data_IF_019016249824
#
_entry.id   IF_019016249824
#
_cell.length_a   1.000
_cell.length_b   1.000
_cell.length_c   1.000
_cell.angle_alpha   90.00
_cell.angle_beta   90.00
_cell.angle_gamma   90.00
#
_symmetry.space_group_name_H-M   'P 1'
#
loop_
_entity.id
_entity.type
_entity.pdbx_description
1 polymer ?
#
# COMPACT_ATOMS: atom_id res chain seq x y z
N UNK A 1 17.58 68.76 3.08
CA UNK A 1 16.19 68.66 3.18
C UNK A 1 15.72 68.35 4.31
N UNK A 2 15.12 68.64 5.42
CA UNK A 2 14.96 68.35 6.52
C UNK A 2 13.97 66.79 7.26
N UNK A 3 14.80 66.62 8.35
CA UNK A 3 14.53 65.36 8.93
C UNK A 3 13.37 65.90 10.21
N UNK A 4 12.49 66.20 10.04
CA UNK A 4 11.27 66.78 10.68
C UNK A 4 10.43 65.86 10.84
N UNK A 5 11.26 65.03 11.74
CA UNK A 5 10.54 63.35 13.03
C UNK A 5 11.09 63.88 14.01
N UNK A 6 12.21 64.46 14.88
CA UNK A 6 12.13 64.40 15.94
C UNK A 6 11.95 65.43 16.55
N UNK A 7 11.47 65.34 17.49
CA UNK A 7 10.31 66.89 18.54
C UNK A 7 10.78 67.03 19.60
N UNK A 8 11.46 67.99 19.95
CA UNK A 8 11.98 68.85 20.98
C UNK A 8 12.69 68.50 21.82
N UNK A 9 13.31 67.16 21.97
CA UNK A 9 14.15 66.99 22.68
C UNK A 9 15.33 65.66 22.13
N UNK A 10 15.39 65.44 21.10
CA UNK A 10 15.92 64.05 20.74
C UNK A 10 15.54 62.71 21.20
N UNK A 11 14.76 62.55 22.17
CA UNK A 11 14.67 61.61 22.86
C UNK A 11 13.38 60.73 22.12
N UNK A 12 12.27 61.52 21.40
CA UNK A 12 11.59 60.77 20.92
C UNK A 12 11.13 61.18 19.06
N UNK A 13 10.19 60.03 18.80
CA UNK A 13 10.27 59.79 16.75
C UNK A 13 9.06 59.40 16.78
N UNK A 14 8.02 60.14 16.00
CA UNK A 14 6.78 59.46 14.87
C UNK A 14 7.05 58.57 14.79
N UNK A 15 6.21 57.73 14.46
CA UNK A 15 6.19 56.65 13.82
C UNK A 15 5.51 57.19 12.67
N UNK A 16 5.84 57.03 11.23
CA UNK A 16 5.24 56.85 10.22
C UNK A 16 3.87 55.85 10.01
N UNK A 17 3.95 54.85 10.34
CA UNK A 17 3.02 53.85 10.10
C UNK A 17 1.82 53.93 10.85
N UNK A 18 2.14 54.15 11.96
CA UNK A 18 0.97 54.33 13.01
C UNK A 18 0.42 56.03 13.76
N UNK A 19 1.35 56.54 13.42
CA UNK A 19 1.05 58.02 14.00
C UNK A 19 1.58 58.55 15.26
N UNK A 20 1.64 57.34 16.88
CA UNK A 20 2.03 57.26 17.93
C UNK A 20 3.60 58.43 18.09
N UNK A 21 3.52 58.89 18.57
CA UNK A 21 4.73 59.72 19.09
C UNK A 21 5.54 58.72 20.20
N UNK A 22 6.90 58.16 20.05
CA UNK A 22 7.68 56.88 20.89
C UNK A 22 8.89 56.75 20.97
N UNK A 23 9.47 56.88 22.13
CA UNK A 23 10.74 56.61 22.00
C UNK A 23 11.61 56.44 21.36
N UNK A 24 13.57 57.11 21.08
CA UNK A 24 13.77 56.35 19.83
C UNK A 24 14.27 54.79 20.17
N UNK A 25 14.28 54.13 21.05
CA UNK A 25 14.82 53.20 21.31
C UNK A 25 13.60 52.10 21.09
N UNK A 26 12.32 52.36 20.84
CA UNK A 26 10.83 51.91 20.14
C UNK A 26 11.82 51.58 18.63
N UNK A 27 12.24 52.19 17.74
CA UNK A 27 13.01 52.20 16.59
C UNK A 27 14.12 51.18 16.56
N UNK A 28 14.45 50.52 15.42
CA UNK A 28 15.49 49.75 15.44
C UNK A 28 16.38 50.70 14.46
N UNK A 29 18.13 50.21 15.01
CA UNK A 29 18.79 51.04 14.07
C UNK A 29 19.70 50.20 13.45
N UNK A 30 20.18 51.38 12.36
CA UNK A 30 20.59 50.52 11.34
C UNK A 30 21.36 51.33 10.54
N UNK A 31 22.61 50.69 9.85
CA UNK A 31 23.86 51.11 9.23
C UNK A 31 23.19 51.64 7.98
N UNK A 32 23.25 52.97 6.95
CA UNK A 32 23.07 53.63 5.63
C UNK A 32 24.24 53.20 4.87
N UNK A 33 24.06 53.28 3.78
CA UNK A 33 24.78 53.02 2.74
C UNK A 33 26.22 53.91 3.15
N UNK A 34 26.60 54.85 3.52
CA UNK A 34 27.75 55.88 4.49
C UNK A 34 28.13 55.01 5.58
N UNK A 35 27.54 54.22 6.31
CA UNK A 35 27.81 53.51 7.40
C UNK A 35 27.20 54.19 8.72
N UNK A 36 26.63 55.09 8.57
CA UNK A 36 26.11 56.56 9.25
C UNK A 36 24.68 55.95 10.07
N UNK A 37 24.75 55.90 11.35
CA UNK A 37 23.71 54.70 11.87
C UNK A 37 22.49 56.30 12.12
N UNK A 38 21.32 55.21 11.74
CA UNK A 38 19.89 56.04 11.98
C UNK A 38 18.48 55.17 12.30
N UNK A 39 17.80 55.74 13.02
CA UNK A 39 16.81 54.61 13.59
C UNK A 39 15.57 54.96 11.93
N UNK A 40 15.02 53.85 11.96
CA UNK A 40 13.88 53.62 11.17
C UNK A 40 12.59 54.44 11.62
N UNK A 41 12.21 54.74 9.94
CA UNK A 41 10.84 55.72 10.09
C UNK A 41 9.53 55.23 10.76
N UNK A 42 9.28 53.97 10.57
CA UNK A 42 8.26 52.66 11.45
C UNK A 42 8.83 52.25 12.70
N UNK A 43 8.23 52.56 13.43
CA UNK A 43 8.40 51.57 14.87
C UNK A 43 8.16 49.94 15.01
N UNK A 44 9.53 49.26 15.40
CA UNK A 44 9.10 47.88 15.91
C UNK A 44 8.08 47.16 16.13
N UNK A 45 7.02 47.36 16.63
CA UNK A 45 5.91 46.99 16.89
C UNK A 45 4.84 46.98 15.18
N UNK A 46 5.38 48.06 14.52
CA UNK A 46 4.34 48.24 13.32
C UNK A 46 5.23 47.36 12.39
N UNK A 47 6.73 47.17 12.64
CA UNK A 47 7.30 46.28 12.04
C UNK A 47 7.28 44.86 12.20
N UNK A 48 6.87 44.45 13.59
CA UNK A 48 6.67 43.02 13.88
C UNK A 48 5.60 42.81 13.40
N UNK A 49 4.35 43.50 12.79
CA UNK A 49 2.90 43.36 12.49
C UNK A 49 3.43 43.04 10.81
N UNK A 50 3.46 44.28 10.31
CA UNK A 50 4.32 43.88 8.91
C UNK A 50 4.86 42.57 8.41
N UNK A 51 5.93 42.09 9.11
CA UNK A 51 7.05 40.91 9.15
C UNK A 51 5.45 39.90 9.39
N UNK A 52 5.07 40.04 10.42
CA UNK A 52 3.76 38.76 10.46
C UNK A 52 2.89 38.66 9.58
N UNK A 53 2.29 39.84 8.43
CA UNK A 53 1.31 40.10 7.71
C UNK A 53 1.95 39.60 6.61
N UNK A 54 3.38 39.70 6.23
CA UNK A 54 4.35 39.31 5.56
C UNK A 54 4.12 37.91 4.97
N UNK A 55 5.03 37.76 6.32
CA UNK A 55 5.38 35.81 6.58
C UNK A 55 3.57 35.02 6.86
N UNK A 56 2.67 35.86 7.28
CA UNK A 56 1.43 34.90 6.71
C UNK A 56 1.02 35.20 5.56
N UNK A 57 0.80 36.39 4.29
CA UNK A 57 0.73 36.53 3.13
C UNK A 57 1.90 35.29 2.39
N UNK A 58 3.15 35.18 2.84
CA UNK A 58 3.91 33.63 2.20
C UNK A 58 3.79 32.70 2.47
N UNK A 59 3.11 32.45 3.44
CA UNK A 59 2.67 31.07 4.02
C UNK A 59 1.39 30.96 3.42
N UNK A 60 0.55 31.23 2.94
CA UNK A 60 -0.72 31.24 2.26
C UNK A 60 -0.87 30.16 1.20
N UNK A 61 -1.74 28.91 0.96
CA UNK A 61 -1.37 27.93 0.32
C UNK A 61 -2.37 28.58 -0.62
N UNK A 62 -1.14 28.54 -1.97
CA UNK A 62 -1.56 28.63 -3.47
C UNK A 62 -1.86 27.56 -3.72
N UNK A 63 -2.74 27.44 -4.91
CA UNK A 63 -2.88 26.51 -5.78
C UNK A 63 -2.58 26.86 -7.65
N UNK A 64 -2.34 26.07 -8.37
CA UNK A 64 -1.78 26.10 -9.70
C UNK A 64 -2.72 26.64 -10.63
N UNK A 65 -2.38 27.56 -11.47
CA UNK A 65 -3.89 27.88 -12.06
C UNK A 65 -4.23 26.95 -13.28
N UNK A 66 -3.26 26.04 -13.44
CA UNK A 66 -4.14 24.99 -14.22
C UNK A 66 -3.64 23.34 -13.67
N UNK A 67 -4.13 23.38 -12.38
CA UNK A 67 -4.09 22.49 -11.26
C UNK A 67 -5.25 21.44 -12.13
N UNK A 68 -4.80 20.51 -12.24
CA UNK A 68 -5.41 19.01 -12.95
C UNK A 68 -5.44 18.05 -11.52
N UNK A 69 -6.65 17.35 -11.50
CA UNK A 69 -7.34 16.30 -10.77
C UNK A 69 -6.99 15.05 -11.22
N UNK A 70 -5.40 14.41 -10.79
CA UNK A 70 -4.62 13.16 -11.55
C UNK A 70 -4.72 12.10 -10.50
N UNK A 71 -5.05 12.50 -9.48
CA UNK A 71 -4.79 11.01 -7.84
C UNK A 71 -6.32 11.46 -7.70
N UNK A 72 -7.74 10.51 -7.62
CA UNK A 72 -8.52 10.85 -6.59
C UNK A 72 -8.44 10.15 -5.50
N UNK A 73 -9.40 10.38 -4.39
CA UNK A 73 -9.83 9.46 -3.28
C UNK A 73 -9.65 8.06 -3.69
N UNK A 74 -9.29 6.89 -3.32
CA UNK A 74 -10.11 5.37 -3.42
C UNK A 74 -9.33 4.47 -2.60
N UNK A 75 -10.98 3.10 -2.09
CA UNK A 75 -10.70 2.08 -1.16
C UNK A 75 -10.25 0.88 -2.30
N UNK A 76 -9.60 0.18 -1.21
CA UNK A 76 -9.11 -1.18 -1.99
C UNK A 76 -10.25 -1.96 -1.54
N UNK A 77 -10.62 -3.03 -2.62
CA UNK A 77 -11.78 -4.16 -2.85
C UNK A 77 -11.03 -5.55 -1.87
N UNK A 78 -11.67 -5.57 -0.71
CA UNK A 78 -11.49 -6.58 0.10
C UNK A 78 -11.87 -7.58 -0.07
N UNK A 79 -10.80 -9.07 -0.17
CA UNK A 79 -11.55 -10.19 -0.31
C UNK A 79 -12.18 -11.30 0.67
N UNK A 80 -13.59 -11.34 0.39
CA UNK A 80 -14.69 -11.35 1.33
C UNK A 80 -14.47 -13.19 1.88
N UNK A 81 -13.00 -14.11 1.43
CA UNK A 81 -12.62 -14.77 2.05
C UNK A 81 -10.97 -14.50 3.19
N UNK A 82 -10.93 -13.10 3.07
CA UNK A 82 -10.32 -12.72 4.43
C UNK A 82 -11.22 -11.85 5.49
N UNK A 83 -12.54 -11.93 5.48
CA UNK A 83 -13.67 -10.91 6.22
C UNK A 83 -13.90 -12.23 7.65
N UNK A 84 -13.75 -11.36 8.72
CA UNK A 84 -13.91 -12.63 9.46
C UNK A 84 -15.46 -12.11 10.26
N UNK A 85 -16.38 -13.23 9.79
CA UNK A 85 -17.67 -13.24 10.52
C UNK A 85 -17.75 -13.20 12.02
N UNK A 86 -18.53 -11.78 12.30
CA UNK A 86 -18.87 -11.60 13.54
C UNK A 86 -20.02 -11.88 14.18
N UNK A 87 -21.23 -12.31 13.78
CA UNK A 87 -21.93 -12.47 13.74
C UNK A 87 -22.37 -13.38 15.32
N UNK A 88 -20.99 -14.60 15.18
CA UNK A 88 -21.58 -15.63 16.61
C UNK A 88 -20.27 -15.32 17.40
N UNK A 89 -19.18 -13.95 17.36
CA UNK A 89 -18.32 -13.53 18.55
C UNK A 89 -18.82 -12.32 19.38
N UNK A 90 -18.32 -12.58 20.53
CA UNK A 90 -18.72 -10.93 21.39
C UNK A 90 -17.78 -9.79 21.11
N UNK A 91 -17.90 -9.25 20.41
CA UNK A 91 -17.36 -8.24 19.62
C UNK A 91 -18.38 -7.51 18.90
N UNK A 92 -18.99 -6.37 19.59
CA UNK A 92 -19.61 -4.98 18.86
C UNK A 92 -18.88 -3.89 17.72
N UNK A 93 -19.72 -3.70 16.98
CA UNK A 93 -18.91 -3.35 16.16
C UNK A 93 -19.13 -1.60 16.77
N UNK A 94 -18.11 -0.88 16.25
CA UNK A 94 -18.08 0.79 16.09
C UNK A 94 -18.99 1.37 15.60
N UNK A 95 -18.87 0.52 14.37
CA UNK A 95 -20.06 1.16 13.24
C UNK A 95 -20.50 0.77 12.13
N UNK A 96 -21.52 0.11 11.71
CA UNK A 96 -22.67 -0.09 10.78
C UNK A 96 -21.59 -0.73 9.40
N UNK A 97 -20.73 -0.10 9.05
CA UNK A 97 -19.58 -1.07 8.60
C UNK A 97 -17.91 -0.88 8.47
N UNK A 98 -17.77 -1.36 9.97
CA UNK A 98 -17.00 -2.06 10.82
C UNK A 98 -16.49 -3.66 10.52
N UNK A 99 -15.59 -3.85 9.37
CA UNK A 99 -15.01 -5.36 8.92
C UNK A 99 -13.93 -5.49 9.71
N UNK A 100 -13.72 -6.81 9.68
CA UNK A 100 -12.51 -7.23 10.23
C UNK A 100 -11.82 -8.19 9.29
N UNK A 101 -10.47 -7.73 8.74
CA UNK A 101 -9.85 -8.10 7.74
C UNK A 101 -8.35 -9.29 8.20
N UNK A 102 -8.38 -10.59 7.56
CA UNK A 102 -7.33 -11.31 7.97
C UNK A 102 -6.04 -10.57 7.47
N UNK A 103 -5.14 -9.93 8.34
CA UNK A 103 -4.02 -10.20 7.87
C UNK A 103 -2.50 -11.04 7.67
N UNK A 104 -2.46 -11.77 6.23
CA UNK A 104 -2.44 -13.29 6.28
C UNK A 104 -1.03 -12.85 6.75
N UNK A 105 0.33 -12.22 6.73
CA UNK A 105 1.85 -12.16 7.19
C UNK A 105 1.45 -12.23 9.07
N UNK A 106 0.98 -12.17 9.67
CA UNK A 106 0.91 -12.37 10.81
C UNK A 106 -0.69 -13.23 11.36
N UNK A 107 0.14 -13.80 12.49
CA UNK A 107 -0.69 -15.28 13.22
C UNK A 107 -1.77 -14.52 14.05
N UNK A 108 -2.44 -15.17 13.19
CA UNK A 108 -4.10 -15.30 13.84
C UNK A 108 -4.31 -13.67 14.23
N UNK A 109 -4.08 -12.89 13.41
CA UNK A 109 -4.63 -11.31 13.74
C UNK A 109 -5.60 -10.67 12.60
N UNK A 110 -6.63 -10.04 12.50
CA UNK A 110 -7.75 -9.58 11.83
C UNK A 110 -7.74 -8.01 12.59
N UNK A 111 -7.55 -7.05 11.01
CA UNK A 111 -7.61 -5.53 11.36
C UNK A 111 -8.56 -4.90 11.00
N UNK A 112 -9.66 -4.19 12.09
CA UNK A 112 -11.01 -3.38 11.36
C UNK A 112 -10.15 -2.11 10.45
N UNK A 113 -11.37 -1.89 9.45
CA UNK A 113 -11.33 -0.08 9.38
C UNK A 113 -11.25 1.02 10.01
N UNK A 114 -11.50 0.51 11.26
CA UNK A 114 -11.39 1.15 12.53
C UNK A 114 -9.68 1.05 13.01
N UNK A 115 -9.07 0.37 12.82
CA UNK A 115 -8.10 0.57 13.62
C UNK A 115 -7.89 -0.15 14.85
N UNK A 116 -8.83 -1.34 15.21
CA UNK A 116 -9.14 -2.24 16.15
C UNK A 116 -8.52 -3.71 15.83
N UNK A 117 -7.71 -4.15 16.95
CA UNK A 117 -7.63 -5.69 15.94
C UNK A 117 -7.86 -6.76 17.13
N UNK A 118 -8.26 -7.57 16.20
CA UNK A 118 -8.99 -8.88 16.92
C UNK A 118 -7.84 -10.13 16.91
N UNK A 119 -7.49 -11.15 17.82
CA UNK A 119 -6.48 -12.08 17.13
C UNK A 119 -7.83 -13.07 17.72
N UNK A 120 -7.37 -14.22 17.02
CA UNK A 120 -7.57 -15.80 17.34
C UNK A 120 -6.64 -16.46 18.39
N UNK A 121 -7.21 -17.06 19.13
CA UNK A 121 -6.74 -17.90 20.31
C UNK A 121 -7.40 -18.82 20.91
N UNK A 122 -6.73 -20.37 20.57
CA UNK A 122 -7.90 -21.41 21.25
C UNK A 122 -9.32 -21.79 20.44
N UNK A 123 -9.24 -20.93 19.13
CA UNK A 123 -10.64 -21.09 18.75
C UNK A 123 -11.47 -20.43 19.24
N UNK A 124 -11.22 -19.07 20.20
CA UNK A 124 -11.90 -18.01 20.57
C UNK A 124 -10.97 -16.55 19.63
N UNK A 125 -12.16 -15.88 19.89
CA UNK A 125 -11.44 -14.36 19.47
C UNK A 125 -11.63 -13.15 20.50
N UNK A 126 -10.80 -12.22 20.30
CA UNK A 126 -10.72 -11.58 21.59
C UNK A 126 -10.02 -10.46 20.60
N UNK A 127 -10.59 -9.08 21.34
CA UNK A 127 -9.97 -7.70 20.94
C UNK A 127 -8.52 -7.41 21.67
N UNK A 128 -7.68 -7.00 21.19
CA UNK A 128 -6.20 -6.65 21.57
C UNK A 128 -6.52 -5.87 21.96
N UNK A 129 -5.67 -5.62 23.33
CA UNK A 129 -5.49 -4.22 23.79
C UNK A 129 -4.14 -3.65 22.80
N UNK A 130 -4.27 -2.45 22.37
CA UNK A 130 -3.26 -1.30 22.27
C UNK A 130 -2.50 -0.62 23.13
N UNK A 131 -1.41 -0.59 22.50
CA UNK A 131 -0.81 0.50 23.50
C UNK A 131 -0.45 2.12 22.22
N UNK A 132 0.45 2.89 23.28
CA UNK A 132 0.81 3.88 22.49
C UNK A 132 2.24 3.96 22.57
N UNK A 133 3.14 4.83 21.53
CA UNK A 133 4.27 5.09 21.60
C UNK A 133 4.87 6.82 22.37
N UNK A 134 5.60 7.05 22.18
CA UNK A 134 5.72 8.50 23.17
C UNK A 134 4.95 9.50 22.11
N UNK A 135 4.91 9.44 20.78
CA UNK A 135 3.94 10.43 19.77
C UNK A 135 2.27 10.30 20.15
N UNK A 136 1.88 9.15 20.96
CA UNK A 136 0.65 9.20 20.53
C UNK A 136 -0.26 8.27 20.07
N UNK A 137 0.99 7.48 19.12
CA UNK A 137 0.21 6.72 18.01
C UNK A 137 0.25 5.42 18.12
N UNK A 138 -1.46 4.76 18.17
CA UNK A 138 -2.04 3.57 18.80
C UNK A 138 -0.91 2.21 18.00
N UNK A 139 -0.31 1.30 18.72
CA UNK A 139 0.24 -0.05 18.06
C UNK A 139 -0.01 -1.20 19.03
N UNK A 140 0.39 -2.16 18.17
CA UNK A 140 -0.51 -3.50 18.62
C UNK A 140 0.82 -4.49 18.72
N UNK A 141 0.72 -4.75 19.59
CA UNK A 141 2.15 -6.34 19.60
C UNK A 141 1.69 -7.20 18.82
N UNK A 142 1.86 -8.02 17.61
CA UNK A 142 1.40 -8.91 17.05
C UNK A 142 2.84 -10.15 16.66
N UNK A 143 2.43 -11.34 16.10
CA UNK A 143 3.52 -11.99 15.81
C UNK A 143 3.66 -11.86 14.14
N UNK A 144 4.47 -11.53 13.49
CA UNK A 144 4.50 -11.51 11.90
C UNK A 144 5.53 -12.47 11.44
N UNK A 145 5.26 -12.83 10.42
CA UNK A 145 6.23 -14.34 9.44
C UNK A 145 7.09 -13.50 8.84
N UNK A 146 8.42 -13.48 9.27
CA UNK A 146 9.49 -13.16 8.30
C UNK A 146 10.21 -13.95 8.03
N UNK A 147 11.48 -13.79 7.34
CA UNK A 147 12.22 -14.62 6.82
C UNK A 147 13.18 -14.46 7.54
N UNK A 148 14.58 -15.27 8.08
CA UNK A 148 15.36 -15.05 8.63
C UNK A 148 16.04 -16.31 9.22
N UNK A 149 17.62 -16.05 8.89
CA UNK A 149 18.16 -17.19 9.36
C UNK A 149 18.18 -18.41 8.33
N UNK A 150 17.72 -18.26 6.65
CA UNK A 150 17.40 -19.65 6.07
C UNK A 150 15.92 -20.16 6.07
N UNK A 151 15.03 -18.93 7.07
CA UNK A 151 13.91 -19.90 7.05
C UNK A 151 12.63 -19.27 7.91
N UNK A 152 11.44 -19.05 7.39
CA UNK A 152 10.43 -18.43 7.81
C UNK A 152 9.79 -18.82 9.44
N UNK A 153 9.81 -17.63 10.30
CA UNK A 153 9.29 -17.79 11.70
C UNK A 153 8.30 -16.21 12.39
N UNK A 154 8.19 -16.63 13.07
CA UNK A 154 6.99 -15.64 13.73
C UNK A 154 8.25 -14.76 14.61
N UNK A 155 8.12 -13.54 14.18
CA UNK A 155 9.01 -12.36 15.26
C UNK A 155 7.88 -11.62 16.20
N UNK A 156 8.35 -10.78 17.15
CA UNK A 156 7.27 -10.18 17.71
C UNK A 156 7.27 -8.90 17.25
N UNK A 157 6.57 -7.90 16.66
CA UNK A 157 6.49 -6.68 16.01
C UNK A 157 5.58 -5.76 16.62
N UNK A 158 5.77 -4.51 15.88
CA UNK A 158 4.60 -3.53 16.32
C UNK A 158 4.27 -2.92 14.92
N UNK A 159 2.67 -3.10 15.33
CA UNK A 159 1.88 -2.97 13.99
C UNK A 159 1.17 -1.46 14.53
N UNK A 160 1.34 -0.15 13.45
CA UNK A 160 0.44 0.69 13.97
C UNK A 160 -0.81 1.34 13.60
N UNK A 161 -1.71 1.54 14.27
CA UNK A 161 -2.92 0.89 13.66
C UNK A 161 -3.49 1.97 12.51
N UNK A 162 -2.75 3.45 12.20
CA UNK A 162 -3.22 4.46 10.87
C UNK A 162 -2.86 3.64 9.75
N UNK A 163 -1.20 2.82 10.15
CA UNK A 163 -0.23 2.85 9.21
C UNK A 163 -1.01 1.40 8.25
N UNK A 164 -1.30 0.59 9.14
CA UNK A 164 -1.87 -0.51 9.02
C UNK A 164 -3.78 -0.71 8.35
N UNK A 165 -3.88 0.37 8.58
CA UNK A 165 -5.38 0.86 7.80
C UNK A 165 -5.14 1.16 6.83
N UNK A 166 -4.41 2.46 6.23
CA UNK A 166 -4.11 2.58 5.08
C UNK A 166 -3.55 1.40 4.00
N UNK A 167 -2.37 1.17 4.83
CA UNK A 167 -1.83 -0.49 3.82
C UNK A 167 -3.10 -1.69 3.31
N UNK A 168 -4.08 -1.48 4.66
CA UNK A 168 -5.10 -2.85 3.83
C UNK A 168 -6.26 -1.97 3.51
N UNK A 169 -7.09 -1.08 3.78
CA UNK A 169 -8.15 -0.48 2.97
C UNK A 169 -7.96 1.00 2.04
N UNK A 170 -6.99 1.57 1.86
CA UNK A 170 -6.57 3.01 1.09
C UNK A 170 -5.88 2.30 0.06
N UNK A 171 -6.36 2.81 -1.62
CA UNK A 171 -5.10 2.99 -2.26
C UNK A 171 -4.09 4.18 -2.18
N UNK A 172 -3.10 4.09 -1.81
CA UNK A 172 -1.76 5.06 -1.76
C UNK A 172 -1.31 4.89 -3.04
N UNK A 173 -1.29 5.95 -3.97
CA UNK A 173 -0.80 6.22 -5.27
C UNK A 173 0.84 6.12 -5.22
N UNK A 174 1.40 6.75 -4.26
CA UNK A 174 2.83 6.96 -4.03
C UNK A 174 3.17 6.57 -2.65
N UNK A 175 3.41 4.83 -2.09
CA UNK A 175 3.88 4.37 -1.20
C UNK A 175 5.47 4.86 -0.61
N UNK A 176 5.93 5.12 -1.33
CA UNK A 176 7.34 5.79 -1.26
C UNK A 176 7.57 6.96 -0.62
N UNK A 177 6.94 8.21 -1.17
CA UNK A 177 6.67 8.94 -0.22
C UNK A 177 5.40 9.42 0.77
N UNK A 178 4.30 8.94 0.23
CA UNK A 178 2.92 8.97 1.15
C UNK A 178 2.99 8.36 2.22
N UNK A 179 4.49 8.33 3.33
CA UNK A 179 4.39 7.90 4.65
C UNK A 179 3.50 8.77 5.22
N UNK A 180 3.30 9.70 5.58
CA UNK A 180 2.52 10.65 6.50
C UNK A 180 1.26 10.89 6.57
N UNK A 181 0.69 10.36 7.44
CA UNK A 181 -1.17 10.29 7.75
C UNK A 181 -1.71 11.36 8.15
N UNK A 182 -2.19 12.01 7.08
CA UNK A 182 -2.86 13.42 8.35
C UNK A 182 -4.02 12.30 8.81
N UNK A 183 -4.98 12.52 10.24
CA UNK A 183 -6.11 12.04 10.29
C UNK A 183 -7.20 13.38 10.37
N UNK A 184 -8.77 13.39 9.68
CA UNK A 184 -9.34 14.25 9.85
C UNK A 184 -9.55 14.72 11.24
N UNK A 185 -9.74 16.55 10.83
CA UNK A 185 -10.36 16.79 12.34
C UNK A 185 -8.57 17.11 13.31
N UNK A 186 -7.26 16.52 12.81
CA UNK A 186 -6.42 16.30 13.52
C UNK A 186 -6.45 15.37 14.60
N UNK A 187 -7.58 14.26 14.68
CA UNK A 187 -8.01 13.72 15.93
C UNK A 187 -6.80 12.69 15.56
N UNK A 188 -5.74 11.99 16.48
CA UNK A 188 -5.17 11.43 16.38
C UNK A 188 -5.61 9.80 16.67
N UNK A 189 -6.71 9.48 17.04
CA UNK A 189 -7.42 8.67 18.30
C UNK A 189 -8.56 8.09 17.08
N UNK A 190 -8.69 8.83 15.89
CA UNK A 190 -9.41 8.53 14.49
C UNK A 190 -8.53 7.72 13.36
N UNK A 191 -9.00 6.53 13.54
CA UNK A 191 -8.10 5.63 12.64
C UNK A 191 -9.83 4.72 11.76
N UNK A 192 -10.59 5.65 11.34
CA UNK A 192 -11.63 4.83 11.01
C UNK A 192 -10.78 5.55 9.02
N UNK A 193 -11.02 4.20 8.28
CA UNK A 193 -10.31 4.36 6.94
C UNK A 193 -9.98 5.93 6.03
N UNK A 194 -11.56 5.83 6.08
CA UNK A 194 -12.06 7.31 5.40
C UNK A 194 -11.81 8.32 5.82
N UNK A 195 -11.44 8.45 7.35
CA UNK A 195 -10.57 9.87 7.71
C UNK A 195 -8.81 10.11 7.72
N UNK A 196 -8.31 8.96 7.18
CA UNK A 196 -6.93 8.64 6.80
C UNK A 196 -6.66 9.40 5.80
N UNK A 197 -5.47 10.02 5.80
CA UNK A 197 -5.06 10.88 4.15
C UNK A 197 -3.31 10.11 4.23
N UNK A 198 -2.94 9.61 3.27
CA UNK A 198 -1.96 9.26 3.44
C UNK A 198 -1.24 10.44 2.46
N UNK A 199 -0.48 11.32 2.69
CA UNK A 199 0.23 12.25 2.28
C UNK A 199 1.99 12.39 2.30
N UNK A 200 2.64 12.73 1.31
CA UNK A 200 4.14 13.03 1.47
C UNK A 200 4.08 14.05 2.58
N UNK A 201 5.48 14.52 2.85
CA UNK A 201 6.13 15.42 4.20
C UNK A 201 5.35 16.58 4.07
N UNK A 202 5.60 17.22 3.07
CA UNK A 202 5.35 18.73 2.15
C UNK A 202 3.82 19.12 2.24
N UNK A 203 3.56 17.66 1.71
CA UNK A 203 1.56 18.09 1.82
C UNK A 203 1.15 17.79 2.97
N UNK A 204 1.47 16.86 4.26
CA UNK A 204 1.33 16.74 5.86
C UNK A 204 1.67 18.45 6.15
N UNK A 205 2.36 18.60 6.06
CA UNK A 205 2.93 20.49 6.28
C UNK A 205 1.61 21.55 6.08
N UNK A 206 1.27 21.12 4.68
CA UNK A 206 0.28 22.17 4.12
C UNK A 206 -0.97 22.14 4.61
N UNK A 207 -1.40 21.09 5.09
CA UNK A 207 -2.81 20.38 5.44
C UNK A 207 -2.59 21.07 6.98
N UNK A 208 -1.39 20.36 7.30
CA UNK A 208 -1.34 21.12 9.13
C UNK A 208 -1.57 22.40 9.35
N UNK A 209 -0.81 23.35 8.68
CA UNK A 209 -1.06 24.35 8.85
C UNK A 209 -2.05 25.11 8.07
N UNK A 210 -2.56 24.90 7.06
CA UNK A 210 -3.97 25.15 6.52
C UNK A 210 -5.14 24.77 8.16
N UNK A 211 -4.99 23.71 8.01
CA UNK A 211 -6.48 23.26 8.94
C UNK A 211 -6.23 24.25 10.39
N UNK A 212 -4.80 24.18 11.35
CA UNK A 212 -4.76 24.78 12.26
C UNK A 212 -4.68 26.73 12.19
N UNK A 213 -5.11 26.96 10.87
CA UNK A 213 -5.32 28.43 10.91
C UNK A 213 -6.42 29.21 10.06
N UNK A 214 -7.57 27.99 9.87
CA UNK A 214 -8.80 27.76 9.01
C UNK A 214 -9.77 27.02 9.91
N UNK A 215 -9.20 25.52 10.47
CA UNK A 215 -10.04 24.99 10.90
C UNK A 215 -10.33 23.70 9.79
N UNK A 216 -10.49 24.28 8.47
CA UNK A 216 -10.42 23.00 7.67
C UNK A 216 -9.72 22.14 6.75
N UNK A 217 -10.00 20.97 6.93
CA UNK A 217 -9.40 19.81 6.02
C UNK A 217 -10.34 18.84 5.02
N UNK A 218 -11.09 20.00 4.71
CA UNK A 218 -12.13 19.13 3.71
C UNK A 218 -11.45 18.22 2.57
N UNK A 219 -11.82 17.10 2.40
CA UNK A 219 -11.09 16.27 1.42
C UNK A 219 -11.06 17.37 -0.02
N UNK A 220 -12.01 18.36 -0.39
CA UNK A 220 -11.46 19.08 -1.56
C UNK A 220 -10.32 19.60 -1.69
N UNK A 221 -9.85 20.38 -0.58
CA UNK A 221 -8.63 21.20 -0.02
C UNK A 221 -7.75 19.99 -0.05
N UNK A 222 -7.37 18.95 0.62
CA UNK A 222 -6.81 17.50 0.39
C UNK A 222 -6.09 17.26 -0.32
N UNK A 223 -7.42 17.25 -1.47
CA UNK A 223 -6.84 16.70 -3.33
C UNK A 223 -6.60 17.43 -3.54
N UNK A 224 -6.74 19.10 -3.23
CA UNK A 224 -5.36 19.50 -4.43
C UNK A 224 -4.54 19.56 -3.74
N UNK A 225 -3.89 19.64 -2.61
CA UNK A 225 -2.57 19.91 -1.98
C UNK A 225 -2.24 18.28 -2.64
N UNK A 226 -3.06 17.68 -2.56
CA UNK A 226 -2.36 16.30 -3.04
C UNK A 226 -2.05 16.20 -4.91
N UNK A 227 -2.43 16.96 -5.37
CA UNK A 227 -2.45 16.90 -6.70
C UNK A 227 -1.58 18.32 -7.35
N UNK A 228 -1.58 19.37 -6.56
CA UNK A 228 -0.43 20.24 -7.09
C UNK A 228 0.52 20.00 -7.31
N UNK A 229 1.72 20.54 -8.25
CA UNK A 229 2.82 20.06 -8.64
C UNK A 229 3.62 20.73 -7.61
N UNK A 230 3.58 21.74 -7.19
CA UNK A 230 4.04 22.19 -5.64
C UNK A 230 4.81 21.38 -4.91
N UNK A 231 3.51 20.60 -4.57
CA UNK A 231 3.70 19.61 -3.32
C UNK A 231 3.91 18.84 -3.52
N UNK A 232 4.71 18.40 -5.04
CA UNK A 232 4.65 16.56 -5.63
C UNK A 232 6.49 16.39 -4.76
N UNK A 233 6.80 15.38 -4.73
CA UNK A 233 8.34 14.45 -4.42
C UNK A 233 8.84 15.25 -5.61
N UNK A 234 10.49 15.47 -5.25
CA UNK A 234 11.67 16.04 -6.30
C UNK A 234 11.48 14.98 -7.50
N UNK A 235 11.42 14.05 -7.69
CA UNK A 235 11.61 12.98 -8.34
C UNK A 235 10.32 12.86 -9.01
N UNK A 236 9.27 13.43 -9.16
CA UNK A 236 7.71 13.56 -9.55
C UNK A 236 8.05 14.53 -11.19
N UNK A 237 7.14 13.64 -12.04
CA UNK A 237 7.03 14.34 -13.18
C UNK A 237 5.84 14.07 -13.64
N UNK A 238 5.27 14.46 -14.67
CA UNK A 238 3.90 14.22 -15.63
C UNK A 238 3.87 12.97 -16.11
N UNK A 239 5.39 12.67 -16.77
CA UNK A 239 5.86 11.57 -17.65
C UNK A 239 6.02 10.06 -16.64
N UNK A 240 6.12 10.65 -15.51
CA UNK A 240 6.38 9.54 -14.71
C UNK A 240 4.86 8.70 -14.23
N UNK A 241 4.04 9.82 -14.56
CA UNK A 241 2.53 8.82 -14.14
C UNK A 241 1.71 8.30 -15.58
N UNK A 242 2.22 8.31 -16.62
CA UNK A 242 1.93 8.22 -17.97
C UNK A 242 1.81 7.05 -18.22
N UNK A 243 0.44 6.75 -18.23
CA UNK A 243 0.84 4.62 -18.86
C UNK A 243 1.24 4.95 -20.03
N UNK A 244 2.45 3.37 -19.80
CA UNK A 244 3.25 3.38 -21.12
C UNK A 244 3.07 1.75 -21.41
N UNK A 245 3.02 1.20 -19.97
CA UNK A 245 3.09 -0.50 -19.92
C UNK A 245 1.76 -0.90 -20.49
N UNK A 246 1.51 -1.52 -21.33
CA UNK A 246 0.62 -2.17 -21.80
C UNK A 246 -0.80 -1.52 -21.88
N UNK A 247 -0.48 0.32 -21.68
CA UNK A 247 -1.46 0.93 -22.17
C UNK A 247 -1.84 1.61 -20.55
N UNK A 248 -1.86 0.76 -19.56
CA UNK A 248 -2.06 0.66 -18.02
C UNK A 248 -0.95 1.06 -16.85
N UNK A 249 0.19 0.60 -17.07
CA UNK A 249 1.39 1.10 -15.93
C UNK A 249 1.90 1.62 -16.39
N UNK A 250 2.69 2.42 -15.47
CA UNK A 250 3.26 3.32 -14.91
C UNK A 250 4.65 3.64 -14.23
N UNK A 251 5.55 4.35 -14.16
CA UNK A 251 7.03 3.87 -13.58
C UNK A 251 6.57 5.24 -12.03
N UNK A 252 6.39 5.58 -12.00
CA UNK A 252 5.85 6.07 -10.26
C UNK A 252 7.07 7.29 -10.09
N UNK A 253 7.96 7.09 -10.62
CA UNK A 253 9.45 7.87 -10.57
C UNK A 253 10.40 7.97 -11.41
N UNK A 254 10.77 9.29 -11.75
CA UNK A 254 12.10 9.80 -13.00
C UNK A 254 12.99 8.14 -13.02
N UNK A 255 13.27 7.98 -11.57
CA UNK A 255 14.37 6.98 -11.38
C UNK A 255 14.11 5.78 -11.36
N UNK A 256 13.51 5.53 -12.26
CA UNK A 256 13.45 3.57 -12.83
C UNK A 256 14.48 3.06 -13.07
N UNK A 257 15.14 2.04 -12.76
CA UNK A 257 16.07 0.58 -13.61
C UNK A 257 15.31 -0.22 -13.98
N UNK A 258 14.99 0.17 -15.18
CA UNK A 258 13.94 -0.97 -15.99
C UNK A 258 14.80 -2.18 -16.51
N UNK A 259 15.86 -2.47 -15.93
CA UNK A 259 16.78 -3.83 -16.15
C UNK A 259 16.59 -4.61 -14.70
N UNK A 260 16.22 -3.79 -13.59
CA UNK A 260 16.27 -4.46 -12.42
C UNK A 260 15.13 -5.34 -12.68
N UNK A 261 15.95 -6.49 -11.93
CA UNK A 261 14.45 -7.88 -11.55
C UNK A 261 13.17 -7.67 -11.24
N UNK A 262 13.17 -6.67 -10.27
CA UNK A 262 11.52 -6.51 -9.78
C UNK A 262 10.83 -5.55 -11.11
N UNK A 263 11.59 -4.73 -11.88
CA UNK A 263 11.03 -4.23 -13.18
C UNK A 263 10.59 -5.29 -14.13
N UNK A 264 11.58 -6.17 -14.19
CA UNK A 264 11.14 -7.12 -15.25
C UNK A 264 9.94 -8.48 -14.52
N UNK A 265 9.56 -8.46 -13.32
CA UNK A 265 8.58 -9.11 -13.00
C UNK A 265 7.11 -8.17 -12.47
N UNK A 266 7.44 -7.01 -12.46
CA UNK A 266 6.49 -6.23 -13.31
C UNK A 266 5.89 -6.28 -14.30
N UNK A 267 6.92 -6.26 -15.42
CA UNK A 267 6.69 -6.01 -16.59
C UNK A 267 5.59 -6.94 -17.24
N UNK A 268 6.42 -8.44 -16.77
CA UNK A 268 5.83 -9.54 -17.10
C UNK A 268 4.24 -9.88 -16.29
N UNK A 269 3.99 -9.10 -15.03
CA UNK A 269 2.78 -9.67 -14.78
C UNK A 269 2.12 -8.47 -15.82
N UNK A 270 2.38 -7.26 -16.25
CA UNK A 270 1.46 -6.77 -16.67
C UNK A 270 1.26 -7.08 -18.13
N UNK A 271 2.26 -7.93 -18.57
CA UNK A 271 2.11 -8.45 -20.09
C UNK A 271 0.98 -9.88 -20.18
N UNK A 272 0.80 -10.13 -18.62
CA UNK A 272 -0.06 -11.35 -18.48
C UNK A 272 -1.26 -11.00 -18.60
N UNK A 273 -1.53 -9.98 -18.02
CA UNK A 273 -2.72 -9.29 -17.85
C UNK A 273 -3.25 -8.40 -18.88
N UNK A 274 -2.71 -7.44 -19.68
CA UNK A 274 -3.46 -6.89 -20.74
C UNK A 274 -2.46 -7.00 -22.00
N UNK A 275 -1.69 -7.41 -22.12
CA UNK A 275 -1.47 -7.96 -23.49
C UNK A 275 -2.31 -8.94 -24.65
N UNK A 276 -2.93 -8.30 -25.26
CA UNK A 276 -3.90 -9.05 -26.51
C UNK A 276 -3.08 -9.98 -27.12
N UNK A 277 -2.06 -9.91 -27.87
CA UNK A 277 -0.90 -11.04 -28.46
C UNK A 277 -0.17 -12.18 -27.15
N UNK A 278 -0.69 -11.75 -26.10
CA UNK A 278 0.07 -12.58 -25.39
C UNK A 278 -1.14 -13.61 -24.97
N UNK A 279 -2.47 -12.50 -24.22
CA UNK A 279 -3.91 -13.79 -24.47
C UNK A 279 -3.62 -14.61 -25.78
N UNK A 280 -3.49 -14.49 -27.18
CA UNK A 280 -3.80 -15.06 -28.31
C UNK A 280 -3.21 -16.45 -27.63
N UNK A 281 -2.05 -16.79 -27.32
CA UNK A 281 -0.50 -17.59 -27.17
C UNK A 281 -0.91 -18.01 -25.60
N UNK A 282 -1.73 -17.39 -24.71
CA UNK A 282 -1.51 -17.62 -22.97
C UNK A 282 -3.31 -17.29 -22.61
N UNK A 283 -4.17 -18.24 -23.19
CA UNK A 283 -5.63 -17.82 -23.27
C UNK A 283 -5.78 -18.28 -21.44
N UNK A 284 -5.16 -18.45 -20.77
CA UNK A 284 -5.14 -18.50 -19.63
C UNK A 284 -5.53 -17.53 -18.48
N UNK A 285 -4.55 -16.42 -19.01
CA UNK A 285 -4.47 -14.99 -18.60
C UNK A 285 -5.36 -14.10 -18.63
N UNK A 286 -6.37 -14.78 -19.41
CA UNK A 286 -7.14 -13.96 -20.24
C UNK A 286 -8.58 -12.93 -18.68
N UNK A 287 -8.51 -11.84 -18.62
CA UNK A 287 -9.41 -11.68 -17.68
C UNK A 287 -8.61 -11.42 -16.10
N UNK A 288 -7.28 -12.00 -16.34
CA UNK A 288 -6.52 -11.14 -15.32
C UNK A 288 -5.82 -9.95 -15.50
N UNK A 289 -5.84 -9.43 -13.68
CA UNK A 289 -6.31 -7.18 -13.62
C UNK A 289 -4.67 -7.70 -12.74
N UNK A 290 -4.81 -6.35 -12.88
CA UNK A 290 -3.62 -5.54 -11.36
C UNK A 290 -4.17 -4.76 -10.55
N UNK A 291 -4.11 -4.69 -9.24
CA UNK A 291 -5.35 -3.63 -8.14
C UNK A 291 -4.28 -1.96 -8.67
N UNK A 292 -4.84 -1.05 -8.43
CA UNK A 292 -4.54 0.15 -8.82
C UNK A 292 -2.92 0.58 -8.24
N UNK A 293 -2.78 -0.34 -7.12
CA UNK A 293 -1.60 0.78 -6.70
C UNK A 293 -0.16 0.08 -7.57
N UNK A 294 -0.40 -1.22 -8.08
CA UNK A 294 0.90 -1.96 -8.27
C UNK A 294 0.74 -2.13 -10.20
N UNK A 295 -0.01 -0.89 -10.44
CA UNK A 295 -0.29 -0.27 -11.85
C UNK A 295 1.03 1.07 -11.80
N UNK A 296 1.18 1.74 -10.84
CA UNK A 296 2.18 1.79 -10.21
C UNK A 296 3.44 0.81 -10.13
N UNK A 297 5.06 1.02 -10.51
CA UNK A 297 5.90 0.18 -10.67
C UNK A 297 6.99 0.37 -9.54
N UNK A 298 6.75 1.71 -8.62
CA UNK A 298 7.24 2.04 -7.96
C UNK A 298 6.75 1.76 -6.48
N UNK A 299 5.71 1.73 -6.72
CA UNK A 299 4.76 1.06 -5.55
C UNK A 299 5.04 -0.68 -5.52
N UNK A 300 5.16 -1.41 -6.90
CA UNK A 300 5.28 -2.73 -6.86
C UNK A 300 6.42 -2.76 -6.45
N UNK A 301 7.59 -2.09 -6.43
CA UNK A 301 8.98 -2.42 -6.19
C UNK A 301 9.20 -1.89 -4.40
N UNK A 302 7.90 -1.40 -4.12
CA UNK A 302 7.74 -1.35 -2.14
C UNK A 302 7.61 -2.68 -1.49
N UNK A 303 6.75 -3.14 -2.20
CA UNK A 303 6.08 -4.49 -2.38
C UNK A 303 7.50 -5.72 -2.09
N UNK A 304 7.66 -5.50 -3.24
CA UNK A 304 9.15 -6.46 -3.92
C UNK A 304 10.04 -6.76 -2.72
N UNK A 305 10.56 -5.36 -2.60
CA UNK A 305 12.05 -5.12 -1.57
C UNK A 305 11.47 -5.74 0.13
N UNK A 306 10.29 -5.68 -0.04
CA UNK A 306 9.99 -6.56 1.46
C UNK A 306 9.61 -8.02 1.29
N UNK A 307 9.15 -8.68 0.11
CA UNK A 307 9.14 -9.94 0.29
C UNK A 307 9.84 -10.74 -0.53
N UNK A 308 10.90 -10.46 -1.45
CA UNK A 308 11.64 -11.14 -2.09
C UNK A 308 13.02 -11.38 -0.85
N UNK A 309 13.39 -12.26 -1.08
CA UNK A 309 14.48 -13.20 -0.57
C UNK A 309 15.81 -13.13 -1.39
N UNK A 310 16.49 -12.51 -0.80
CA UNK A 310 18.06 -11.83 -1.11
C UNK A 310 18.92 -13.58 -1.43
N UNK A 311 19.33 -13.55 -2.57
CA UNK A 311 19.71 -15.26 -3.32
C UNK A 311 18.92 -16.11 -3.97
N UNK A 312 17.51 -15.65 -3.84
CA UNK A 312 16.29 -16.71 -4.08
C UNK A 312 15.93 -16.35 -5.15
N UNK A 313 15.83 -17.60 -6.15
CA UNK A 313 14.89 -16.97 -7.50
C UNK A 313 13.54 -17.25 -7.07
N UNK A 314 12.77 -16.16 -7.17
CA UNK A 314 11.23 -16.96 -6.66
C UNK A 314 10.33 -16.14 -8.06
N UNK A 315 9.23 -17.18 -8.06
CA UNK A 315 7.99 -16.75 -9.00
C UNK A 315 7.11 -15.72 -8.31
N UNK A 316 6.26 -14.63 -8.92
CA UNK A 316 5.22 -14.27 -8.64
C UNK A 316 4.04 -15.04 -8.78
N UNK A 317 3.37 -15.49 -7.75
CA UNK A 317 1.75 -15.68 -7.98
C UNK A 317 1.23 -15.42 -7.47
N UNK A 318 -0.37 -15.41 -8.05
CA UNK A 318 -1.41 -14.62 -7.54
C UNK A 318 -2.62 -15.91 -6.99
N UNK A 319 -2.69 -16.84 -7.40
CA UNK A 319 -3.51 -17.82 -7.12
C UNK A 319 -3.57 -18.93 -6.02
N UNK A 320 -2.37 -19.44 -5.42
CA UNK A 320 -1.60 -19.86 -3.97
C UNK A 320 -2.49 -19.76 -3.48
N UNK A 321 -2.71 -18.18 -2.74
CA UNK A 321 -3.85 -17.99 -1.66
C UNK A 321 -5.18 -17.87 -1.55
N UNK A 322 -5.84 -17.90 -2.83
CA UNK A 322 -7.11 -17.98 -3.40
C UNK A 322 -7.15 -18.72 -4.55
N UNK A 323 -7.69 -19.90 -4.82
CA UNK A 323 -8.02 -20.58 -5.64
C UNK A 323 -9.00 -20.25 -6.74
N UNK A 324 -8.51 -20.33 -8.17
CA UNK A 324 -9.30 -19.09 -9.05
C UNK A 324 -9.28 -17.73 -8.99
N UNK A 325 -8.29 -16.80 -8.20
CA UNK A 325 -7.89 -15.50 -8.38
C UNK A 325 -7.79 -15.25 -9.41
N UNK A 326 -7.89 -13.81 -9.96
CA UNK A 326 -7.76 -13.44 -10.94
C UNK A 326 -6.81 -11.74 -10.47
N UNK A 327 -6.66 -11.61 -9.73
CA UNK A 327 -6.06 -10.03 -9.62
C UNK A 327 -4.95 -10.11 -8.75
N UNK A 328 -3.34 -9.87 -9.31
CA UNK A 328 -2.67 -9.50 -9.11
C UNK A 328 -2.37 -8.18 -7.39
N UNK A 329 -2.30 -8.59 -6.77
CA UNK A 329 -2.17 -7.52 -5.61
C UNK A 329 -1.03 -7.55 -4.44
N UNK A 330 -0.99 -7.55 -3.84
CA UNK A 330 -0.12 -7.34 -2.21
C UNK A 330 -0.88 -8.09 -1.56
N UNK A 331 -2.50 -8.30 -1.38
CA UNK A 331 -2.68 -9.20 -0.40
C UNK A 331 -3.35 -10.68 -0.98
N UNK A 332 -3.05 -10.84 -2.62
CA UNK A 332 -3.73 -11.90 -3.28
C UNK A 332 -1.92 -12.90 -3.81
N UNK A 333 -1.04 -12.03 -3.74
CA UNK A 333 0.29 -12.42 -4.51
C UNK A 333 1.59 -13.00 -3.35
N UNK A 334 2.10 -13.82 -3.54
CA UNK A 334 3.82 -14.67 -2.89
C UNK A 334 4.30 -14.96 -3.70
N UNK A 335 5.94 -14.67 -3.46
CA UNK A 335 6.93 -15.19 -4.15
C UNK A 335 6.96 -16.58 -3.52
N UNK A 336 7.40 -17.24 -4.44
CA UNK A 336 7.39 -18.77 -4.01
C UNK A 336 8.66 -19.25 -4.91
N UNK A 337 9.01 -20.27 -4.69
CA UNK A 337 10.10 -21.15 -5.59
C UNK A 337 9.37 -21.75 -6.92
N UNK A 338 10.01 -22.23 -8.13
CA UNK A 338 9.76 -22.24 -9.32
C UNK A 338 8.62 -23.62 -8.50
N UNK A 339 9.24 -24.66 -8.21
CA UNK A 339 8.86 -26.27 -8.18
C UNK A 339 7.75 -25.76 -7.19
N UNK A 340 7.02 -25.17 -6.34
CA UNK A 340 5.95 -24.50 -5.56
C UNK A 340 4.89 -24.14 -6.88
N UNK A 341 5.41 -22.87 -7.51
CA UNK A 341 4.12 -22.45 -8.70
C UNK A 341 3.71 -23.14 -9.57
N UNK A 342 4.63 -24.02 -10.13
CA UNK A 342 3.82 -25.17 -10.92
C UNK A 342 3.22 -25.94 -10.85
N UNK A 343 3.07 -26.46 -8.93
CA UNK A 343 2.11 -27.41 -8.71
C UNK A 343 0.93 -26.89 -9.06
N UNK A 344 0.47 -26.24 -8.94
CA UNK A 344 -0.28 -25.20 -9.23
C UNK A 344 -0.81 -25.15 -10.95
N UNK A 345 0.11 -25.31 -11.77
CA UNK A 345 -0.69 -25.48 -13.35
C UNK A 345 -1.18 -26.46 -13.79
N UNK A 346 -2.76 -25.81 -14.06
CA UNK A 346 -3.93 -26.48 -14.48
C UNK A 346 -3.47 -26.66 -16.39
N UNK A 347 -2.89 -27.98 -16.90
CA UNK A 347 -2.73 -28.09 -18.18
C UNK A 347 -4.60 -27.76 -19.11
N UNK A 348 -4.84 -27.11 -19.09
CA UNK A 348 -6.14 -26.49 -19.49
C UNK A 348 -6.64 -27.57 -20.95
N UNK A 349 -5.31 -26.99 -22.09
CA UNK A 349 -5.91 -26.54 -23.43
C UNK A 349 -5.73 -28.29 -23.50
N UNK A 350 -5.36 -29.08 -23.16
CA UNK A 350 -5.13 -30.62 -23.98
C UNK A 350 -5.73 -32.08 -23.29
N UNK A 351 -6.79 -31.52 -22.27
CA UNK A 351 -8.11 -32.67 -21.84
C UNK A 351 -9.36 -32.75 -22.60
N UNK A 352 -9.87 -31.84 -23.35
CA UNK A 352 -11.12 -31.88 -23.49
C UNK A 352 -12.09 -31.59 -22.51
N UNK A 353 -12.77 -32.42 -22.41
CA UNK A 353 -14.54 -32.29 -21.38
C UNK A 353 -13.63 -33.26 -19.92
N UNK A 354 -12.14 -34.19 -19.81
CA UNK A 354 -12.04 -34.84 -19.01
C UNK A 354 -11.79 -34.34 -17.66
N UNK A 355 -11.98 -34.31 -16.39
CA UNK A 355 -11.41 -33.75 -15.49
C UNK A 355 -9.69 -33.45 -15.06
N UNK A 356 -9.04 -33.19 -14.26
CA UNK A 356 -7.88 -32.96 -14.52
C UNK A 356 -6.98 -34.01 -14.33
N UNK A 357 -6.16 -34.06 -14.61
CA UNK A 357 -5.16 -35.30 -14.66
C UNK A 357 -5.81 -36.77 -15.27
N UNK A 358 -6.68 -36.42 -15.75
CA UNK A 358 -7.80 -37.83 -16.31
C UNK A 358 -7.93 -37.96 -18.31
N UNK A 359 -6.83 -38.65 -19.16
CA UNK A 359 -7.21 -39.15 -20.00
C UNK A 359 -7.82 -41.00 -20.45
N UNK A 360 -8.25 -40.09 -21.51
CA UNK A 360 -8.86 -41.61 -22.35
C UNK A 360 -7.46 -42.44 -23.20
N UNK A 361 -7.48 -43.66 -22.74
CA UNK A 361 -6.24 -44.49 -23.12
C UNK A 361 -7.11 -45.45 -24.14
N UNK A 362 -7.12 -45.05 -25.77
CA UNK A 362 -8.15 -45.45 -26.93
C UNK A 362 -7.24 -47.02 -27.06
N UNK A 363 -6.41 -47.42 -26.82
CA UNK A 363 -5.86 -48.75 -27.38
C UNK A 363 -6.35 -49.70 -25.98
N UNK A 364 -6.51 -49.32 -24.83
CA UNK A 364 -6.70 -49.97 -23.55
C UNK A 364 -8.32 -49.58 -23.73
N UNK A 365 -9.09 -48.61 -24.16
CA UNK A 365 -10.29 -48.58 -23.65
C UNK A 365 -10.55 -48.20 -22.01
N UNK A 366 -9.80 -47.54 -21.70
CA UNK A 366 -9.70 -47.23 -20.77
C UNK A 366 -9.51 -45.75 -20.02
N UNK A 367 -10.01 -45.56 -18.71
CA UNK A 367 -9.15 -43.97 -18.50
C UNK A 367 -8.65 -43.83 -17.56
N UNK A 368 -6.96 -42.93 -17.69
CA UNK A 368 -5.38 -43.38 -17.15
C UNK A 368 -5.67 -41.72 -15.62
N UNK A 369 -5.36 -41.88 -15.11
CA UNK A 369 -4.63 -41.16 -14.32
C UNK A 369 -3.41 -40.78 -14.25
N UNK A 370 -2.90 -39.66 -14.09
CA UNK A 370 -1.32 -39.17 -14.30
C UNK A 370 -1.19 -37.74 -13.53
N UNK A 371 -0.25 -37.39 -13.14
CA UNK A 371 0.44 -36.08 -12.85
C UNK A 371 1.65 -35.88 -13.63
N UNK A 372 2.14 -34.39 -14.06
CA UNK A 372 3.15 -34.07 -14.28
C UNK A 372 3.85 -33.17 -13.41
N UNK A 373 5.24 -33.25 -12.94
CA UNK A 373 5.25 -32.47 -12.38
C UNK A 373 6.95 -31.94 -12.52
N UNK A 374 7.21 -31.27 -12.85
CA UNK A 374 9.11 -30.58 -13.26
C UNK A 374 9.18 -31.42 -14.20
N UNK A 375 8.86 -31.62 -15.44
CA UNK A 375 8.78 -32.46 -16.48
C UNK A 375 8.62 -33.78 -16.52
N UNK A 376 8.43 -34.60 -15.23
CA UNK A 376 8.30 -35.38 -15.21
C UNK A 376 6.94 -36.26 -14.76
N UNK A 377 6.67 -37.58 -15.53
CA UNK A 377 5.08 -37.69 -15.78
C UNK A 377 4.90 -38.99 -14.61
N UNK A 378 4.39 -38.86 -13.57
CA UNK A 378 4.24 -39.99 -12.67
C UNK A 378 2.48 -40.45 -12.56
N UNK A 379 2.48 -42.01 -12.92
CA UNK A 379 1.36 -43.24 -13.59
C UNK A 379 1.07 -43.12 -12.64
N UNK A 380 -0.37 -42.77 -12.40
CA UNK A 380 -1.26 -43.62 -10.57
C UNK A 380 -2.11 -44.30 -11.04
N UNK A 381 -2.46 -45.03 -12.56
CA UNK A 381 -3.47 -45.99 -12.74
C UNK A 381 -3.92 -45.95 -13.78
N UNK A 382 -4.52 -47.24 -14.11
CA UNK A 382 -6.18 -47.22 -15.00
C UNK A 382 -7.20 -47.65 -14.54
N UNK A 383 -8.44 -46.80 -15.21
CA UNK A 383 -9.69 -47.50 -14.33
C UNK A 383 -10.92 -47.34 -15.88
N UNK A 384 -12.21 -47.88 -14.86
CA UNK A 384 -13.00 -48.21 -16.13
C UNK A 384 -13.93 -46.92 -16.19
N UNK A 385 -13.98 -45.59 -15.48
CA UNK A 385 -14.64 -44.47 -15.40
C UNK A 385 -13.49 -43.17 -14.96
N UNK A 386 -14.10 -42.08 -15.78
CA UNK A 386 -13.22 -41.10 -15.65
C UNK A 386 -13.38 -40.48 -13.82
N UNK A 387 -14.57 -40.35 -13.47
CA UNK A 387 -14.54 -40.26 -11.97
C UNK A 387 -13.47 -41.23 -11.10
N UNK A 388 -12.96 -42.37 -11.25
CA UNK A 388 -12.75 -43.04 -10.16
C UNK A 388 -10.95 -42.78 -10.95
N UNK A 389 -10.54 -42.73 -12.22
CA UNK A 389 -9.53 -41.88 -12.32
C UNK A 389 -9.47 -40.23 -11.51
N UNK A 390 -10.12 -39.59 -11.88
CA UNK A 390 -10.24 -38.43 -11.17
C UNK A 390 -9.69 -38.44 -9.70
N UNK A 391 -10.96 -39.54 -8.93
CA UNK A 391 -11.08 -39.70 -7.57
C UNK A 391 -9.32 -39.97 -7.01
N UNK A 392 -8.58 -40.46 -7.62
CA UNK A 392 -7.27 -41.55 -7.92
C UNK A 392 -6.53 -40.26 -8.31
N UNK A 393 -6.52 -39.30 -8.65
CA UNK A 393 -6.00 -38.03 -9.06
C UNK A 393 -5.87 -37.00 -8.13
N UNK A 394 -6.98 -36.63 -7.47
CA UNK A 394 -7.58 -36.21 -6.76
C UNK A 394 -7.12 -36.05 -5.15
N UNK A 395 -6.98 -37.42 -4.68
CA UNK A 395 -5.98 -37.85 -3.46
C UNK A 395 -4.59 -37.95 -3.54
N UNK A 396 -4.08 -38.61 -4.90
CA UNK A 396 -2.19 -38.24 -4.83
C UNK A 396 -2.21 -36.60 -5.16
N UNK A 397 -3.11 -36.01 -5.68
CA UNK A 397 -2.28 -34.74 -6.44
C UNK A 397 -2.59 -33.83 -4.81
N UNK A 398 -3.56 -33.92 -4.03
CA UNK A 398 -3.31 -33.39 -2.72
C UNK A 398 -2.61 -33.30 -2.10
N UNK A 399 -2.50 -34.97 -1.68
CA UNK A 399 -0.74 -35.43 -0.35
C UNK A 399 0.18 -34.98 -1.12
N UNK A 400 0.37 -34.72 -2.54
CA UNK A 400 1.69 -34.37 -3.25
C UNK A 400 1.90 -33.55 -2.63
N UNK A 401 0.97 -31.84 -2.65
CA UNK A 401 1.02 -30.50 -2.43
C UNK A 401 1.36 -30.56 -0.96
N UNK A 402 0.71 -30.80 -0.39
CA UNK A 402 0.56 -31.43 1.45
C UNK A 402 2.47 -31.56 1.20
N UNK A 403 2.84 -33.24 0.90
CA UNK A 403 4.09 -33.35 0.84
C UNK A 403 5.26 -31.66 0.69
N UNK A 404 5.02 -31.43 -0.10
CA UNK A 404 6.04 -30.43 -1.48
C UNK A 404 6.16 -29.38 0.19
N UNK A 405 4.46 -29.06 0.56
CA UNK A 405 4.18 -27.69 1.74
C UNK A 405 5.23 -28.13 2.85
N UNK A 406 5.53 -29.85 3.12
CA UNK A 406 6.43 -29.85 4.35
C UNK A 406 7.78 -29.84 3.82
N UNK A 407 7.85 -30.03 3.03
CA UNK A 407 9.53 -29.96 2.13
C UNK A 407 10.02 -28.63 2.21
N UNK A 408 8.94 -27.62 1.95
CA UNK A 408 9.66 -26.23 1.52
C UNK A 408 9.44 -25.49 2.62
N UNK A 409 9.19 -25.79 3.92
CA UNK A 409 8.53 -25.38 5.23
C UNK A 409 8.87 -24.43 5.71
N UNK A 410 10.58 -24.11 5.68
CA UNK A 410 11.33 -23.40 5.96
C UNK A 410 11.25 -22.17 4.85
N UNK A 411 11.61 -22.37 3.32
CA UNK A 411 11.19 -21.63 2.36
C UNK A 411 10.33 -20.79 1.57
N UNK A 412 9.25 -20.95 1.97
CA UNK A 412 7.91 -20.93 1.86
C UNK A 412 7.03 -20.28 2.95
N UNK A 413 6.76 -18.90 2.77
CA UNK A 413 5.51 -17.92 3.97
C UNK A 413 4.91 -18.85 4.28
N UNK A 414 4.43 -18.67 5.57
CA UNK A 414 3.43 -19.35 6.67
C UNK A 414 2.03 -19.55 5.88
N UNK A 415 1.59 -18.18 4.92
CA UNK A 415 0.26 -18.21 4.60
C UNK A 415 0.30 -18.99 3.41
N UNK A 416 1.31 -19.33 2.53
CA UNK A 416 1.56 -20.33 1.36
C UNK A 416 1.27 -21.90 2.08
N UNK A 417 2.25 -21.67 3.06
CA UNK A 417 2.31 -23.63 3.56
C UNK A 417 0.72 -23.69 4.27
N UNK A 418 -0.08 -22.97 4.92
CA UNK A 418 -1.42 -22.98 5.41
C UNK A 418 -2.15 -22.85 3.79
N UNK A 419 -2.04 -22.28 3.10
CA UNK A 419 -2.86 -22.57 1.82
C UNK A 419 -2.79 -23.71 1.08
N UNK A 420 -1.57 -24.43 1.45
CA UNK A 420 -1.40 -25.46 0.28
C UNK A 420 -1.59 -26.92 1.24
N UNK A 421 -1.49 -26.48 2.59
CA UNK A 421 -2.06 -27.70 3.71
C UNK A 421 -3.67 -27.83 3.32
N UNK A 422 -4.50 -27.01 3.27
CA UNK A 422 -5.54 -26.75 3.01
C UNK A 422 -6.20 -27.16 2.00
N UNK A 423 -5.28 -27.17 0.20
CA UNK A 423 -5.82 -26.81 -0.50
C UNK A 423 -6.47 -28.19 -1.45
N UNK A 424 -7.72 -27.69 -1.77
CA UNK A 424 -8.86 -28.97 -1.84
C UNK A 424 -9.15 -29.05 -4.11
N UNK A 425 -8.79 -30.30 -4.28
CA UNK A 425 -9.31 -30.16 -5.74
C UNK A 425 -10.59 -30.28 -6.09
N UNK A 426 -11.40 -30.30 -6.31
CA UNK A 426 -12.91 -30.06 -7.48
C UNK A 426 -12.61 -30.73 -8.73
N UNK A 427 -13.56 -31.82 -9.15
CA UNK A 427 -14.20 -32.45 -10.07
C UNK A 427 -13.77 -31.47 -11.66
N UNK A 428 -14.40 -30.19 -11.37
CA UNK A 428 -14.86 -29.19 -11.75
C UNK A 428 -14.10 -28.16 -12.15
N UNK A 429 -12.50 -28.66 -11.81
CA UNK A 429 -11.23 -27.01 -11.73
C UNK A 429 -10.71 -26.86 -13.12
#
# INVERSE_FOLDING_TARGET
MDNTNTLENGITKVCNKCGRILPIEKFRLVKGQFYNPYYLSQCKECEAKYQREYISKKKEVKFSDRLEILIKRQYKEIKPERILDISNIDIIPLGTDEIFVNLMDYKDIWLSNYGRVVRQYYGGYSLLQGSYDNNGALRYTVNKNVFYDGKWIYRREHIYAAKAVIEEFVVNPDKTNNVYIWHSGFDKQDHYYRNLYPLNQKQYQIVKNHFNKTGDDSEGFILKVMNDIRYKPDDWSRRCIEPVMCGVGYRGSENVDCTSESYLKWHDMLVRCYNEKFHERQPQYMGCTVCEEWLNYSNFKVWYDQHKIHGMALDLDKDILFKGNKVYSPETCCFVPHAINTLFLNCKKNRGDLPLGVHFDNDKGKYRAEMSFMGRQIKLGTFDTAEDAFARYKEYKEDFIQDMAEQYRDEIPNKVYEAMMSWKIEIVD
#
